data_IF_781482055627
#
_entry.id   IF_781482055627
#
_cell.length_a   1.000
_cell.length_b   1.000
_cell.length_c   1.000
_cell.angle_alpha   90.00
_cell.angle_beta   90.00
_cell.angle_gamma   90.00
#
_symmetry.space_group_name_H-M   'P 1'
#
loop_
_entity.id
_entity.type
_entity.pdbx_description
1 polymer ?
#
# COMPACT_ATOMS: atom_id res chain seq x y z
N UNK A 1 -6.60 14.63 -20.55
CA UNK A 1 -7.96 14.12 -19.83
C UNK A 1 -7.45 14.02 -17.95
N UNK A 2 -8.34 14.02 -17.16
CA UNK A 2 -8.35 14.19 -15.72
C UNK A 2 -8.27 12.58 -15.77
N UNK A 3 -7.29 12.11 -14.69
CA UNK A 3 -7.44 10.91 -14.75
C UNK A 3 -8.63 10.21 -13.53
N UNK A 4 -9.20 9.69 -13.56
CA UNK A 4 -10.47 9.10 -13.12
C UNK A 4 -9.46 8.94 -11.04
N UNK A 5 -10.23 9.01 -10.23
CA UNK A 5 -10.06 9.21 -9.17
C UNK A 5 -9.72 8.02 -8.94
N UNK A 6 -8.53 7.50 -8.27
CA UNK A 6 -8.22 6.25 -7.92
C UNK A 6 -8.91 5.38 -6.48
N UNK A 7 -9.06 4.15 -6.41
CA UNK A 7 -9.63 3.50 -5.35
C UNK A 7 -8.55 2.71 -4.90
N UNK A 8 -7.90 2.72 -3.55
CA UNK A 8 -7.22 1.86 -3.11
C UNK A 8 -7.74 1.40 -1.84
N UNK A 9 -8.60 0.45 -1.61
CA UNK A 9 -8.91 -0.83 -0.65
C UNK A 9 -7.56 -1.43 0.08
N UNK A 10 -8.24 -0.92 1.30
CA UNK A 10 -7.72 -2.00 2.84
C UNK A 10 -8.58 -2.87 2.99
N UNK A 11 -8.16 -4.12 3.48
CA UNK A 11 -8.60 -5.24 3.47
C UNK A 11 -8.19 -5.72 4.69
N UNK A 12 -9.05 -5.60 5.63
CA UNK A 12 -8.80 -6.27 7.26
C UNK A 12 -8.75 -7.49 6.85
N UNK A 13 -9.51 -8.16 6.25
CA UNK A 13 -9.82 -9.75 6.20
C UNK A 13 -10.81 -10.19 7.17
N UNK A 14 -11.80 -9.47 7.59
CA UNK A 14 -12.55 -9.85 8.69
C UNK A 14 -12.94 -11.10 8.40
N UNK A 15 -13.53 -12.33 7.41
CA UNK A 15 -13.54 -13.36 7.74
C UNK A 15 -12.99 -14.71 6.62
N UNK A 16 -11.57 -13.67 6.95
CA UNK A 16 -10.51 -14.57 6.04
C UNK A 16 -10.29 -13.57 4.99
N UNK A 17 -9.40 -13.31 3.66
CA UNK A 17 -9.40 -13.33 2.68
C UNK A 17 -8.36 -14.51 1.79
N UNK A 18 -9.41 -15.04 0.91
CA UNK A 18 -8.90 -15.90 -0.35
C UNK A 18 -8.05 -15.49 -1.53
N UNK A 19 -7.05 -16.13 -1.67
CA UNK A 19 -6.77 -15.68 -2.92
C UNK A 19 -5.82 -16.15 -4.01
N UNK A 20 -5.85 -16.25 -4.82
CA UNK A 20 -5.58 -17.48 -5.95
C UNK A 20 -4.51 -16.83 -7.05
N UNK A 21 -3.95 -17.59 -7.21
CA UNK A 21 -2.52 -17.65 -8.45
C UNK A 21 -3.38 -17.34 -9.66
N UNK A 22 -3.33 -16.39 -10.15
CA UNK A 22 -3.49 -15.77 -11.53
C UNK A 22 -3.26 -14.25 -11.85
N UNK A 23 -3.46 -13.91 -12.84
CA UNK A 23 -3.26 -12.68 -13.88
C UNK A 23 -3.58 -11.52 -12.27
N UNK A 24 -2.82 -10.35 -12.52
CA UNK A 24 -3.59 -9.80 -11.19
C UNK A 24 -4.59 -8.76 -11.17
N UNK A 25 -5.45 -9.03 -9.92
CA UNK A 25 -6.68 -8.61 -9.89
C UNK A 25 -7.76 -8.29 -9.02
N UNK A 26 -7.84 -7.44 -8.06
CA UNK A 26 -8.39 -7.26 -6.96
C UNK A 26 -10.31 -7.94 -6.69
N UNK A 27 -10.65 -7.47 -8.10
CA UNK A 27 -11.97 -7.69 -8.46
C UNK A 27 -12.08 -9.59 -8.21
N UNK A 28 -10.87 -9.99 -8.61
CA UNK A 28 -11.35 -11.78 -8.49
C UNK A 28 -10.29 -12.22 -7.59
N UNK A 29 -9.33 -11.73 -6.52
CA UNK A 29 -8.68 -11.71 -5.47
C UNK A 29 -7.96 -12.71 -6.34
N UNK A 30 -6.99 -12.46 -7.34
CA UNK A 30 -6.22 -13.27 -8.00
C UNK A 30 -4.86 -12.39 -7.96
N UNK A 31 -3.63 -13.00 -7.46
CA UNK A 31 -2.15 -12.28 -7.41
C UNK A 31 -1.00 -13.04 -8.99
N UNK A 32 -0.42 -12.69 -9.28
CA UNK A 32 0.75 -13.03 -10.12
C UNK A 32 1.84 -13.84 -9.47
N UNK A 33 1.75 -13.26 -8.02
CA UNK A 33 2.96 -13.16 -7.11
C UNK A 33 2.23 -14.81 -5.71
N UNK A 34 1.21 -15.13 -5.92
CA UNK A 34 0.73 -16.23 -5.27
C UNK A 34 0.92 -17.52 -6.02
N UNK A 35 1.42 -18.61 -5.38
CA UNK A 35 1.38 -19.97 -5.68
C UNK A 35 0.06 -20.34 -5.28
N UNK A 36 -0.73 -21.29 -6.48
CA UNK A 36 -2.07 -21.80 -5.68
C UNK A 36 -3.01 -21.07 -5.24
N UNK A 37 -3.84 -21.77 -3.62
CA UNK A 37 -4.65 -20.80 -3.34
C UNK A 37 -4.25 -20.87 -2.06
N UNK A 38 -4.07 -19.18 -1.26
CA UNK A 38 -3.59 -18.69 -0.26
C UNK A 38 -4.88 -18.17 0.35
N UNK A 39 -4.97 -18.66 2.25
CA UNK A 39 -6.05 -17.79 2.87
C UNK A 39 -5.09 -17.12 3.92
N UNK A 40 -5.46 -15.60 4.20
CA UNK A 40 -4.49 -14.82 5.31
C UNK A 40 -5.82 -14.83 6.56
N UNK A 41 -5.50 -14.85 7.89
CA UNK A 41 -6.32 -14.74 8.79
C UNK A 41 -6.43 -13.28 9.16
N UNK A 42 -7.81 -13.01 9.92
CA UNK A 42 -8.02 -11.16 9.80
C UNK A 42 -6.74 -10.88 10.40
N UNK A 43 -6.67 -9.64 10.21
CA UNK A 43 -6.08 -8.71 11.17
C UNK A 43 -6.41 -8.78 12.73
N UNK A 44 -5.33 -8.52 13.07
CA UNK A 44 -5.38 -9.62 14.86
C UNK A 44 -5.31 -8.27 15.99
N UNK A 45 -4.73 -7.00 15.31
CA UNK A 45 -4.54 -6.04 16.38
C UNK A 45 -5.44 -5.27 17.21
N UNK A 46 -7.26 -5.60 16.40
CA UNK A 46 -8.05 -5.22 16.97
C UNK A 46 -8.87 -3.74 16.22
N UNK A 47 -9.78 -3.15 16.54
CA UNK A 47 -10.29 -1.79 15.82
C UNK A 47 -9.49 -0.84 15.87
N UNK A 48 -9.10 -0.60 17.17
CA UNK A 48 -8.52 1.16 17.33
C UNK A 48 -7.24 0.69 16.82
N UNK A 49 -6.49 0.02 16.28
CA UNK A 49 -4.83 -0.65 15.96
C UNK A 49 -5.27 -0.27 13.93
N UNK A 50 -6.51 -0.97 13.98
CA UNK A 50 -6.69 -0.97 12.58
C UNK A 50 -7.07 0.72 12.46
N UNK A 51 -8.36 1.51 12.43
CA UNK A 51 -8.79 3.43 12.94
C UNK A 51 -7.25 3.67 12.78
N UNK A 52 -5.95 3.97 13.96
CA UNK A 52 -5.32 4.33 13.53
C UNK A 52 -4.56 3.53 12.04
N UNK A 53 -4.32 2.71 11.69
CA UNK A 53 -3.67 2.03 10.19
C UNK A 53 -4.10 2.80 9.17
N UNK A 54 -5.24 2.84 9.45
CA UNK A 54 -6.34 3.39 7.65
C UNK A 54 -6.16 4.83 8.09
N UNK A 55 -6.39 5.55 9.25
CA UNK A 55 -6.12 6.98 8.88
C UNK A 55 -4.86 7.18 8.67
N UNK A 56 -3.10 6.20 9.15
CA UNK A 56 -1.88 6.85 8.75
C UNK A 56 -1.79 6.90 7.21
N UNK A 57 -2.80 5.75 6.53
CA UNK A 57 -2.21 5.55 5.33
C UNK A 57 -3.47 6.29 3.91
N UNK A 58 -4.49 7.23 4.73
CA UNK A 58 -5.56 7.89 4.52
C UNK A 58 -4.85 8.97 4.40
N UNK A 59 -3.55 9.34 5.53
CA UNK A 59 -2.91 10.67 5.57
C UNK A 59 -2.07 10.84 4.59
N UNK A 60 -1.12 9.78 4.23
CA UNK A 60 -0.20 9.48 3.81
C UNK A 60 -0.43 9.69 1.91
N UNK A 61 -1.57 9.13 1.66
CA UNK A 61 -2.17 9.48 -0.01
C UNK A 61 -3.07 10.91 0.57
N UNK A 62 -3.39 11.58 1.08
CA UNK A 62 -3.94 12.60 1.05
C UNK A 62 -3.43 13.85 -0.25
N UNK A 63 -2.21 13.87 -0.50
CA UNK A 63 -1.47 14.55 -1.67
C UNK A 63 -2.41 14.24 -2.56
N UNK A 64 -2.39 13.44 -3.06
CA UNK A 64 -2.63 12.57 -4.23
C UNK A 64 -4.05 12.05 -4.65
N UNK A 65 -5.03 12.32 -5.71
CA UNK A 65 -6.39 12.01 -6.11
C UNK A 65 -6.73 10.19 -5.90
N UNK A 66 -6.38 10.16 -5.14
CA UNK A 66 -6.98 8.60 -4.52
C UNK A 66 -7.61 8.86 -3.07
N UNK A 67 -8.48 7.87 -2.99
CA UNK A 67 -9.49 7.20 -1.92
C UNK A 67 -9.60 5.88 -1.48
N UNK A 68 -8.62 6.04 -0.27
CA UNK A 68 -8.02 5.25 0.30
C UNK A 68 -9.48 4.81 1.78
N UNK A 69 -9.59 3.17 1.20
CA UNK A 69 -11.05 3.17 1.87
C UNK A 69 -10.51 1.50 2.62
N UNK A 70 -11.21 1.49 3.72
CA UNK A 70 -11.61 0.13 3.91
C UNK A 70 -12.88 -0.57 3.64
N UNK A 71 -13.96 -0.15 2.68
CA UNK A 71 -15.10 -0.61 2.03
C UNK A 71 -14.79 -0.83 1.14
N UNK A 72 -14.98 -2.29 0.67
CA UNK A 72 -14.94 -3.19 -0.49
C UNK A 72 -15.73 -2.38 -1.46
N UNK A 73 -15.04 -2.02 -2.89
CA UNK A 73 -15.64 -1.10 -3.78
C UNK A 73 -16.48 -2.74 -4.68
N UNK A 74 -16.06 -3.55 -4.52
CA UNK A 74 -16.87 -4.72 -5.07
C UNK A 74 -16.57 -4.71 -6.86
N UNK A 75 -17.34 -4.53 -7.75
CA UNK A 75 -16.51 -4.61 -9.04
C UNK A 75 -15.95 -3.97 -9.55
N UNK A 76 -15.83 -2.21 -8.94
CA UNK A 76 -15.30 -0.98 -9.49
C UNK A 76 -14.20 -1.56 -9.09
N UNK A 77 -13.32 -1.07 -10.42
CA UNK A 77 -12.00 -1.03 -10.65
C UNK A 77 -11.37 0.10 -9.81
N UNK A 78 -10.37 -1.32 -8.94
CA UNK A 78 -9.09 -0.66 -7.85
C UNK A 78 -8.31 -1.02 -7.53
N UNK A 79 -7.36 -0.95 -6.72
CA UNK A 79 -6.16 -1.49 -6.06
C UNK A 79 -6.37 -2.07 -5.01
N UNK A 80 -6.21 -3.12 -4.49
CA UNK A 80 -6.41 -3.54 -3.02
C UNK A 80 -4.67 -4.35 -2.36
N UNK A 81 -5.48 -3.74 -1.20
CA UNK A 81 -3.78 -4.50 -0.55
C UNK A 81 -4.61 -4.78 1.09
N UNK A 82 -4.70 -6.55 1.05
CA UNK A 82 -4.85 -7.42 2.03
C UNK A 82 -3.90 -6.74 3.13
N UNK A 83 -4.45 -6.29 3.92
CA UNK A 83 -3.64 -6.05 5.90
C UNK A 83 -3.95 -6.94 6.91
N UNK A 84 -3.65 -8.01 6.75
CA UNK A 84 -3.53 -9.14 7.30
C UNK A 84 -2.83 -10.20 7.45
N UNK A 85 -3.18 -11.58 8.26
CA UNK A 85 -2.28 -12.26 8.54
C UNK A 85 -0.43 -12.06 8.45
N UNK A 86 -0.51 -13.12 7.72
CA UNK A 86 1.52 -13.80 8.00
C UNK A 86 1.77 -14.09 6.46
N UNK A 87 3.36 -13.66 6.43
CA UNK A 87 3.82 -13.66 5.04
C UNK A 87 3.71 -15.23 4.61
N UNK A 88 3.94 -16.54 5.68
CA UNK A 88 3.79 -17.97 5.76
C UNK A 88 2.35 -18.31 5.25
N UNK A 89 1.31 -17.63 5.50
CA UNK A 89 0.28 -18.06 5.13
C UNK A 89 -0.04 -17.56 3.48
N UNK A 90 0.95 -16.56 3.13
CA UNK A 90 0.39 -16.52 1.61
C UNK A 90 1.80 -17.18 0.62
N UNK A 91 2.56 -17.33 1.73
CA UNK A 91 3.88 -18.60 1.08
C UNK A 91 4.83 -18.00 1.03
N UNK A 92 5.27 -16.97 1.43
CA UNK A 92 6.64 -16.24 1.32
C UNK A 92 7.58 -16.30 3.13
N UNK A 93 8.52 -16.09 3.17
CA UNK A 93 9.64 -16.36 3.89
C UNK A 93 8.56 -15.31 5.24
N UNK A 94 9.14 -15.97 6.63
CA UNK A 94 8.31 -15.50 7.89
C UNK A 94 8.98 -14.27 7.80
N UNK A 95 9.81 -13.36 7.44
CA UNK A 95 10.63 -12.23 7.82
C UNK A 95 10.07 -11.08 6.75
N UNK A 96 9.25 -11.61 5.66
CA UNK A 96 8.44 -10.58 4.60
C UNK A 96 7.60 -9.44 5.66
N UNK A 97 7.98 -8.38 5.34
CA UNK A 97 6.71 -7.48 5.78
C UNK A 97 5.39 -7.51 5.04
N UNK A 98 5.77 -7.07 3.73
CA UNK A 98 4.68 -7.13 2.58
C UNK A 98 5.64 -7.37 1.67
N UNK A 99 4.50 -7.56 0.81
CA UNK A 99 5.05 -7.99 -0.85
C UNK A 99 4.05 -7.61 -2.37
N UNK A 100 4.50 -6.91 -3.45
CA UNK A 100 3.78 -6.58 -4.40
C UNK A 100 4.47 -6.93 -5.45
N UNK A 101 3.50 -7.20 -6.54
CA UNK A 101 3.73 -7.34 -7.73
C UNK A 101 4.53 -6.36 -8.35
N UNK A 102 5.40 -6.59 -9.51
CA UNK A 102 5.94 -5.12 -10.01
C UNK A 102 6.19 -5.38 -11.11
N UNK A 103 5.81 -4.37 -11.87
CA UNK A 103 6.25 -4.05 -13.20
C UNK A 103 7.20 -2.48 -13.60
N UNK A 104 7.46 -2.20 -14.62
CA UNK A 104 8.15 -0.86 -14.93
C UNK A 104 6.58 -0.13 -15.73
N UNK A 105 5.42 -0.32 -15.09
CA UNK A 105 4.11 0.12 -15.72
C UNK A 105 3.31 0.02 -14.52
N UNK A 106 2.43 0.65 -14.31
CA UNK A 106 0.43 0.85 -13.58
C UNK A 106 0.03 -0.54 -13.95
N UNK A 107 0.24 -1.82 -12.70
CA UNK A 107 -0.59 -2.89 -12.58
C UNK A 107 -1.72 -2.57 -12.22
N UNK A 108 -2.83 -2.13 -13.10
CA UNK A 108 -4.17 -1.76 -13.10
C UNK A 108 -4.68 -3.37 -11.64
N UNK A 109 -5.98 -3.05 -11.43
CA UNK A 109 -6.54 -4.16 -10.32
C UNK A 109 -5.60 -4.83 -9.48
N UNK A 110 -4.30 -4.48 -9.13
CA UNK A 110 -3.76 -5.30 -8.74
C UNK A 110 -3.53 -5.28 -7.36
N UNK A 111 -3.07 -6.60 -6.95
CA UNK A 111 -3.44 -7.26 -5.12
C UNK A 111 -1.72 -7.07 -4.89
N UNK A 112 -1.15 -6.20 -3.33
CA UNK A 112 -0.58 -6.33 -2.66
C UNK A 112 -0.57 -6.52 -1.59
N UNK A 113 0.35 -7.19 -0.92
CA UNK A 113 0.32 -7.63 0.59
C UNK A 113 0.95 -6.93 1.57
N UNK A 114 0.14 -6.64 2.64
CA UNK A 114 0.83 -6.24 3.71
C UNK A 114 1.01 -7.14 5.34
N UNK A 115 1.32 -8.13 5.77
CA UNK A 115 1.34 -8.99 6.27
C UNK A 115 0.90 -8.23 8.20
N UNK A 116 0.04 -7.64 8.37
CA UNK A 116 -0.16 -7.20 9.84
C UNK A 116 0.57 -8.06 11.01
N UNK A 117 0.17 -9.21 10.72
CA UNK A 117 0.00 -9.88 12.35
C UNK A 117 1.74 -10.36 12.50
N UNK A 118 2.70 -10.05 11.92
CA UNK A 118 3.73 -10.04 12.04
C UNK A 118 4.34 -8.51 12.66
N UNK A 119 3.99 -7.07 12.73
CA UNK A 119 3.85 -5.56 13.13
C UNK A 119 3.73 -5.72 14.09
N UNK A 120 4.35 -5.13 15.45
CA UNK A 120 4.67 -4.34 16.48
C UNK A 120 4.07 -3.20 16.67
N UNK A 121 3.77 -2.77 15.37
CA UNK A 121 4.15 -1.02 15.54
C UNK A 121 3.26 -0.53 14.07
N UNK A 122 2.19 0.16 14.67
CA UNK A 122 1.54 0.63 13.45
C UNK A 122 1.79 1.84 12.28
N UNK A 123 2.82 1.96 12.52
CA UNK A 123 3.24 3.18 12.22
C UNK A 123 4.39 1.96 11.05
N UNK A 124 5.45 1.20 11.63
CA UNK A 124 5.73 0.62 10.27
C UNK A 124 5.12 -0.39 9.17
N UNK A 125 4.17 -0.63 10.26
CA UNK A 125 2.39 -1.08 9.29
C UNK A 125 1.79 -0.31 8.19
N UNK A 126 2.18 0.60 8.73
CA UNK A 126 1.44 2.19 7.60
C UNK A 126 2.27 2.18 6.40
N UNK A 127 3.59 2.26 6.88
CA UNK A 127 4.72 2.59 5.85
C UNK A 127 4.79 1.62 4.79
N UNK A 128 4.57 0.05 5.29
CA UNK A 128 4.88 -1.19 4.42
C UNK A 128 3.65 -1.24 3.80
N UNK A 129 2.66 -0.62 4.18
CA UNK A 129 0.93 -0.93 3.17
C UNK A 129 1.25 0.46 2.31
N UNK A 130 2.01 1.59 2.46
CA UNK A 130 2.10 2.74 1.36
C UNK A 130 3.16 1.91 0.23
N UNK A 131 4.28 1.58 0.67
CA UNK A 131 5.43 1.08 -0.07
C UNK A 131 4.45 0.16 -1.03
N UNK A 132 4.41 -1.01 -0.80
CA UNK A 132 3.48 -2.21 -1.30
C UNK A 132 2.66 -1.20 -2.35
N UNK A 133 1.96 -0.79 -2.02
CA UNK A 133 0.54 -0.13 -2.72
C UNK A 133 1.11 0.68 -4.07
N UNK A 134 2.15 0.86 -3.50
CA UNK A 134 2.66 1.83 -4.91
C UNK A 134 3.72 0.91 -5.71
N UNK A 135 4.49 -0.46 -5.38
CA UNK A 135 4.94 -0.63 -5.97
C UNK A 135 4.33 -1.10 -7.19
N UNK A 136 2.40 -1.19 -6.79
CA UNK A 136 1.88 -1.66 -7.86
C UNK A 136 1.59 -0.31 -9.46
N UNK A 137 2.52 1.12 -8.57
CA UNK A 137 2.28 2.34 -9.66
C UNK A 137 3.86 1.90 -10.21
N UNK A 138 4.25 1.22 -10.29
CA UNK A 138 6.04 0.50 -10.95
C UNK A 138 6.96 1.50 -10.14
N UNK A 139 7.01 1.82 -8.74
CA UNK A 139 8.23 2.22 -8.07
C UNK A 139 8.72 1.48 -7.53
N UNK A 140 9.97 1.83 -7.51
CA UNK A 140 11.31 1.05 -7.07
C UNK A 140 11.31 1.07 -5.97
N UNK A 141 12.44 0.69 -5.24
CA UNK A 141 12.83 0.98 -3.56
C UNK A 141 13.74 2.58 -4.21
N UNK A 142 13.89 3.34 -2.94
CA UNK A 142 14.73 4.46 -2.90
C UNK A 142 15.81 4.15 -1.11
N UNK A 143 16.79 4.53 -1.53
CA UNK A 143 17.57 5.51 -0.71
C UNK A 143 17.32 5.99 0.31
N UNK A 144 16.29 6.27 0.74
CA UNK A 144 15.72 7.44 1.34
C UNK A 144 14.99 7.36 2.32
N UNK A 145 15.62 7.37 3.87
CA UNK A 145 15.37 6.90 5.08
C UNK A 145 14.02 7.82 5.37
N UNK A 146 13.32 8.96 4.34
CA UNK A 146 12.10 9.69 5.20
C UNK A 146 10.99 9.46 3.87
N UNK A 147 11.46 8.61 3.11
CA UNK A 147 10.51 8.15 1.59
C UNK A 147 10.11 6.50 2.38
N UNK A 148 8.52 6.19 2.07
CA UNK A 148 7.87 5.19 2.73
C UNK A 148 8.97 3.98 1.78
N UNK A 149 9.27 4.05 0.16
CA UNK A 149 9.58 3.21 -0.61
C UNK A 149 11.28 2.76 0.00
N UNK A 150 11.62 3.35 0.93
CA UNK A 150 12.98 2.33 2.02
C UNK A 150 12.85 1.94 2.90
N UNK A 151 14.19 0.35 2.53
CA UNK A 151 14.43 -0.34 4.04
C UNK A 151 14.84 0.07 5.00
N UNK A 152 15.90 1.35 5.07
CA UNK A 152 15.82 2.28 5.97
C UNK A 152 14.79 2.71 7.12
N UNK A 153 15.68 2.44 7.75
CA UNK A 153 14.37 2.14 9.63
C UNK A 153 15.14 3.36 10.60
N UNK A 154 14.59 3.93 11.17
CA UNK A 154 14.89 5.35 12.35
C UNK A 154 14.22 6.23 12.36
N UNK A 155 13.51 6.38 10.81
CA UNK A 155 13.15 7.95 10.78
C UNK A 155 11.75 8.00 11.51
N UNK A 156 11.28 8.97 12.31
CA UNK A 156 10.31 9.45 12.67
C UNK A 156 8.57 9.58 11.82
N UNK A 157 9.14 9.79 10.99
CA UNK A 157 7.68 9.77 10.19
C UNK A 157 8.34 10.04 8.68
N UNK A 158 7.34 8.94 7.44
CA UNK A 158 7.59 8.49 6.45
C UNK A 158 6.44 9.68 5.43
N UNK A 159 6.64 10.15 4.40
CA UNK A 159 6.28 10.51 3.31
C UNK A 159 7.03 10.26 2.12
N UNK A 160 6.20 9.80 0.77
CA UNK A 160 6.48 10.21 -0.61
C UNK A 160 7.56 11.67 -0.52
N UNK A 161 8.31 11.50 -1.21
CA UNK A 161 9.27 12.56 -1.05
C UNK A 161 9.39 13.52 -2.66
N UNK A 162 9.28 14.60 -2.25
CA UNK A 162 9.34 15.31 -3.84
C UNK A 162 10.69 15.29 -4.37
N UNK A 163 11.65 14.63 -4.67
CA UNK A 163 12.88 14.90 -5.01
C UNK A 163 13.43 13.89 -5.43
N UNK A 164 14.68 13.73 -5.89
CA UNK A 164 15.24 12.51 -6.48
C UNK A 164 15.46 12.05 -5.99
N UNK A 165 16.00 10.60 -5.70
CA UNK A 165 16.36 10.07 -4.67
C UNK A 165 16.87 8.89 -5.37
N UNK A 166 18.40 8.17 -4.91
CA UNK A 166 18.46 6.53 -5.98
C UNK A 166 17.94 5.52 -5.32
N UNK A 167 17.65 4.80 -6.52
CA UNK A 167 17.25 3.29 -5.97
C UNK A 167 17.62 2.52 -5.27
N UNK A 168 17.32 1.68 -4.69
CA UNK A 168 18.34 0.63 -3.81
C UNK A 168 17.47 0.83 -2.08
N UNK A 169 17.90 -0.94 -1.38
CA UNK A 169 17.62 -1.24 -0.14
C UNK A 169 18.05 -0.25 0.87
N UNK A 170 19.09 -0.71 0.77
CA UNK A 170 20.14 -0.20 1.98
C UNK A 170 21.25 0.33 1.47
N UNK A 171 21.84 0.77 0.06
CA UNK A 171 22.73 1.40 -0.87
C UNK A 171 22.19 1.44 -1.89
N UNK A 172 22.42 2.56 -2.56
CA UNK A 172 22.28 3.25 -4.07
C UNK A 172 22.80 2.05 -4.93
N UNK A 173 21.78 1.90 -5.86
CA UNK A 173 21.73 1.11 -7.41
C UNK A 173 21.08 2.13 -7.95
N UNK A 174 21.69 1.53 -9.84
CA UNK A 174 20.24 2.14 -10.36
C UNK A 174 19.04 1.54 -10.41
N UNK A 175 17.86 2.12 -10.71
CA UNK A 175 16.39 2.09 -10.36
C UNK A 175 16.20 0.69 -11.85
N UNK A 176 15.42 -0.76 -10.98
CA UNK A 176 14.88 -1.34 -12.15
C UNK A 176 14.45 -0.95 -13.37
N UNK A 177 13.80 -0.12 -13.39
CA UNK A 177 13.12 0.33 -14.90
C UNK A 177 13.80 1.66 -15.36
N UNK A 178 14.99 1.80 -15.07
CA UNK A 178 16.05 2.50 -15.60
C UNK A 178 16.14 4.54 -14.67
N UNK A 179 17.45 4.56 -15.37
CA UNK A 179 18.17 5.75 -14.50
C UNK A 179 18.81 5.81 -13.26
N UNK A 180 18.87 6.41 -12.77
CA UNK A 180 19.62 6.32 -11.64
C UNK A 180 19.02 6.84 -10.60
N UNK A 181 17.91 7.45 -10.33
CA UNK A 181 17.23 7.83 -9.34
C UNK A 181 15.84 7.98 -10.01
N UNK A 182 14.63 7.90 -8.71
CA UNK A 182 13.20 8.03 -8.64
C UNK A 182 12.92 9.12 -7.80
N UNK A 183 11.48 9.46 -8.12
CA UNK A 183 10.92 10.75 -7.71
C UNK A 183 9.93 10.21 -6.97
N UNK A 184 9.39 9.79 -5.92
CA UNK A 184 8.60 8.83 -5.60
C UNK A 184 6.83 9.67 -5.65
N UNK A 185 6.84 11.00 -5.29
CA UNK A 185 5.82 11.79 -4.96
C UNK A 185 5.49 12.11 -6.24
N UNK A 186 6.35 12.70 -7.45
CA UNK A 186 5.99 12.76 -8.87
C UNK A 186 5.72 11.73 -9.70
N UNK A 187 5.93 10.46 -9.41
CA UNK A 187 5.58 9.33 -10.15
C UNK A 187 4.11 8.88 -9.57
N UNK A 188 3.65 8.98 -8.56
CA UNK A 188 2.25 8.90 -7.64
C UNK A 188 1.29 9.90 -8.30
N UNK A 189 1.75 11.05 -8.44
CA UNK A 189 0.88 11.89 -9.24
C UNK A 189 0.89 11.80 -10.38
N UNK A 190 1.68 11.38 -11.23
CA UNK A 190 1.84 10.90 -12.71
C UNK A 190 0.59 9.40 -12.97
N UNK A 191 0.89 8.86 -12.19
CA UNK A 191 -0.65 7.48 -11.91
C UNK A 191 -1.90 8.16 -11.52
N UNK A 192 -2.03 8.67 -10.42
CA UNK A 192 -3.67 9.10 -10.23
C UNK A 192 -4.08 10.34 -9.63
N UNK A 193 -2.93 11.42 -10.25
CA UNK A 193 -2.68 13.11 -9.85
C UNK A 193 -3.10 13.60 -8.69
N UNK A 194 -3.02 14.84 -8.73
CA UNK A 194 -3.02 15.32 -7.32
C UNK A 194 -4.52 15.63 -6.77
N UNK A 195 -4.45 15.51 -5.32
CA UNK A 195 -5.78 16.30 -4.95
C UNK A 195 -6.13 17.49 -4.51
N UNK A 196 -7.33 17.78 -5.63
CA UNK A 196 -7.92 19.14 -5.86
C UNK A 196 -7.63 19.90 -4.61
N UNK A 197 -7.38 21.48 -4.84
CA UNK A 197 -7.03 22.54 -4.10
C UNK A 197 -8.27 22.24 -2.83
N UNK A 198 -8.28 22.26 -1.57
CA UNK A 198 -9.05 22.19 -0.37
C UNK A 198 -10.05 21.20 -0.61
N UNK A 199 -9.81 20.40 -1.00
CA UNK A 199 -10.04 19.18 -0.95
C UNK A 199 -10.37 18.43 0.86
N UNK A 200 -11.27 18.37 1.70
CA UNK A 200 -11.40 18.13 3.26
C UNK A 200 -10.66 16.74 3.48
N UNK A 201 -9.52 17.30 4.54
CA UNK A 201 -8.94 15.93 4.77
C UNK A 201 -10.56 14.75 5.53
N UNK A 202 -10.94 13.56 4.85
CA UNK A 202 -11.80 12.87 5.09
C UNK A 202 -11.67 11.98 6.47
N UNK A 203 -11.22 13.19 7.57
CA UNK A 203 -11.98 12.64 8.94
C UNK A 203 -12.98 12.22 8.62
N UNK A 204 -12.96 10.46 8.92
CA UNK A 204 -14.26 9.91 9.08
C UNK A 204 -14.48 10.38 11.19
N UNK A 205 -15.76 11.15 10.91
CA UNK A 205 -16.59 11.28 11.95
C UNK A 205 -16.67 10.15 12.69
N UNK A 206 -16.00 9.81 13.87
CA UNK A 206 -15.79 9.07 15.22
C UNK A 206 -16.89 9.60 15.78
N UNK A 207 -18.32 9.68 15.46
CA UNK A 207 -19.46 10.16 16.54
C UNK A 207 -19.54 9.43 18.04
N UNK A 208 -18.77 9.98 18.34
CA UNK A 208 -18.30 9.24 20.19
C UNK A 208 -20.25 10.10 20.57
N UNK A 209 -21.17 9.11 20.28
CA UNK A 209 -22.74 9.21 21.19
C UNK A 209 -21.80 8.85 22.85
N UNK A 210 -22.35 10.46 23.72
CA UNK A 210 -21.95 10.38 24.94
C UNK A 210 -23.58 9.70 25.31
N UNK A 211 -23.88 8.88 26.21
CA UNK A 211 -24.45 8.49 26.83
C UNK A 211 -24.13 8.28 27.99
#
# INVERSE_FOLDING_TARGET
PANAAGILFLDRCVANCVYHQGFDSSINNTSSIIGGTRTLLPFDHGDAAWAEHLACVQATFAPYDITVTDVDPGAVAHWEVPVAGTPTQAGFPSGTAGVSPFTCGVINNGVAFSFANIHGNMKELCWTTAQESVHLFGLDHEALARDPMTYITGCLEKRFAPEEAPCGEFVPRACACGGATQNSDAMIANVVGRAPAGAPLMLNNLSVSQD
#
